data_IF_150535919584
#
_entry.id   IF_150535919584
#
_cell.length_a   1.000
_cell.length_b   1.000
_cell.length_c   1.000
_cell.angle_alpha   90.00
_cell.angle_beta   90.00
_cell.angle_gamma   90.00
#
_symmetry.space_group_name_H-M   'P 1'
#
loop_
_entity.id
_entity.type
_entity.pdbx_description
1 polymer ?
#
# COMPACT_ATOMS: atom_id res chain seq x y z
N UNK A 1 -36.91 24.30 -4.85
CA UNK A 1 -36.78 22.99 -5.45
C UNK A 1 -35.37 22.15 -5.40
N UNK A 2 -35.37 21.35 -4.74
CA UNK A 2 -34.59 20.40 -3.53
C UNK A 2 -34.79 18.71 -4.46
N UNK A 3 -33.95 18.52 -5.64
CA UNK A 3 -34.27 16.92 -6.28
C UNK A 3 -33.37 16.23 -5.06
N UNK A 4 -34.27 15.65 -4.60
CA UNK A 4 -33.55 14.15 -3.88
C UNK A 4 -33.34 13.19 -5.17
N UNK A 5 -32.67 13.25 -5.36
CA UNK A 5 -31.71 12.09 -6.41
C UNK A 5 -31.38 11.06 -5.86
N UNK A 6 -32.61 10.20 -5.81
CA UNK A 6 -32.99 8.93 -4.82
C UNK A 6 -32.50 6.99 -6.15
N UNK A 7 -31.99 7.67 -7.09
CA UNK A 7 -31.73 6.28 -8.22
C UNK A 7 -29.95 6.20 -8.59
N UNK A 8 -30.22 5.26 -9.27
CA UNK A 8 -29.09 5.18 -10.07
C UNK A 8 -28.09 6.05 -10.79
N UNK A 9 -26.93 6.39 -10.26
CA UNK A 9 -25.67 7.20 -10.80
C UNK A 9 -24.91 6.73 -12.00
N UNK A 10 -25.13 7.31 -13.29
CA UNK A 10 -24.00 6.75 -14.40
C UNK A 10 -23.06 7.84 -13.82
N UNK A 11 -21.65 7.02 -13.76
CA UNK A 11 -20.07 7.75 -13.71
C UNK A 11 -19.58 7.83 -15.06
N UNK A 12 -19.33 8.64 -15.98
CA UNK A 12 -18.17 8.49 -16.62
C UNK A 12 -17.19 8.41 -16.26
N UNK A 13 -15.93 7.21 -17.01
CA UNK A 13 -14.83 6.62 -16.78
C UNK A 13 -14.20 6.55 -17.76
N UNK A 14 -12.37 6.42 -17.77
CA UNK A 14 -11.76 6.38 -18.92
C UNK A 14 -12.45 5.58 -19.86
N UNK A 15 -13.18 4.93 -19.72
CA UNK A 15 -13.35 3.58 -20.02
C UNK A 15 -14.55 3.43 -20.72
N UNK A 16 -15.66 4.69 -20.48
CA UNK A 16 -17.05 4.77 -21.05
C UNK A 16 -17.97 4.90 -20.07
N UNK A 17 -19.31 5.43 -20.30
CA UNK A 17 -20.07 5.27 -19.07
C UNK A 17 -20.78 4.01 -18.68
N UNK A 18 -20.59 4.24 -17.02
CA UNK A 18 -20.85 2.98 -16.12
C UNK A 18 -22.25 3.55 -15.54
N UNK A 19 -23.14 2.64 -15.52
CA UNK A 19 -24.46 2.84 -13.83
C UNK A 19 -23.94 1.79 -12.70
N UNK A 20 -23.74 2.93 -11.82
CA UNK A 20 -23.57 2.57 -10.52
C UNK A 20 -25.48 2.53 -10.06
N UNK A 21 -25.62 1.04 -9.05
CA UNK A 21 -26.93 1.04 -8.22
C UNK A 21 -26.86 2.38 -7.35
N UNK A 22 -27.79 2.26 -7.26
CA UNK A 22 -28.01 3.26 -5.53
C UNK A 22 -26.93 2.61 -4.02
N UNK A 23 -25.94 3.70 -3.86
CA UNK A 23 -25.26 3.25 -2.66
C UNK A 23 -25.81 2.62 -1.72
N UNK A 24 -26.17 1.09 -1.54
CA UNK A 24 -26.79 -0.14 -0.19
C UNK A 24 -26.34 0.91 0.71
N UNK A 25 -27.54 1.65 2.11
CA UNK A 25 -26.99 2.03 3.44
C UNK A 25 -26.21 0.51 3.69
N UNK A 26 -25.09 1.05 4.37
CA UNK A 26 -23.90 0.49 4.52
C UNK A 26 -23.84 -1.29 3.89
N UNK A 27 -22.65 -1.61 3.82
CA UNK A 27 -22.57 -3.38 3.31
C UNK A 27 -23.00 -3.84 4.31
N UNK A 28 -23.63 -4.89 3.44
CA UNK A 28 -24.72 -5.93 4.34
C UNK A 28 -24.01 -6.92 5.04
N UNK A 29 -24.11 -7.50 6.01
CA UNK A 29 -22.75 -8.57 6.76
C UNK A 29 -22.59 -9.13 6.01
N UNK A 30 -23.84 -10.02 4.93
CA UNK A 30 -22.43 -11.30 3.88
C UNK A 30 -21.48 -10.50 2.99
N UNK A 31 -21.73 -8.86 2.49
CA UNK A 31 -21.12 -8.42 2.12
C UNK A 31 -19.67 -7.71 2.85
N UNK A 32 -19.25 -7.63 3.92
CA UNK A 32 -18.88 -7.56 5.19
C UNK A 32 -17.94 -8.57 5.06
N UNK A 33 -18.81 -9.68 5.29
CA UNK A 33 -17.58 -11.14 5.36
C UNK A 33 -16.64 -11.26 4.35
N UNK A 34 -17.58 -11.24 3.03
CA UNK A 34 -17.15 -11.16 2.19
C UNK A 34 -16.11 -10.69 1.68
N UNK A 35 -15.44 -9.38 1.78
CA UNK A 35 -14.72 -8.31 2.10
C UNK A 35 -13.47 -8.58 2.69
N UNK A 36 -14.00 -8.89 3.73
CA UNK A 36 -13.22 -9.28 4.85
C UNK A 36 -12.19 -10.51 4.62
N UNK A 37 -12.92 -11.51 4.05
CA UNK A 37 -12.55 -12.72 3.56
C UNK A 37 -11.44 -12.81 2.58
N UNK A 38 -11.83 -11.84 1.50
CA UNK A 38 -10.61 -11.14 0.21
C UNK A 38 -9.70 -10.86 0.92
N UNK A 39 -9.63 -9.64 1.84
CA UNK A 39 -8.50 -9.01 2.59
C UNK A 39 -7.67 -9.68 3.18
N UNK A 40 -8.23 -11.05 4.09
CA UNK A 40 -7.45 -11.95 4.91
C UNK A 40 -6.78 -13.22 3.82
N UNK A 41 -7.43 -13.20 2.77
CA UNK A 41 -6.90 -14.32 1.54
C UNK A 41 -5.43 -13.36 0.72
N UNK A 42 -5.93 -11.85 0.99
CA UNK A 42 -4.04 -11.40 0.63
C UNK A 42 -3.22 -10.98 1.37
N UNK A 43 -3.48 -11.91 2.82
CA UNK A 43 -2.30 -12.20 3.72
C UNK A 43 -2.59 -10.89 4.54
N UNK A 44 -3.65 -9.55 4.67
CA UNK A 44 -4.10 -8.99 5.16
C UNK A 44 -5.06 -9.14 6.48
N UNK A 45 -4.54 -8.93 7.28
CA UNK A 45 -4.99 -9.67 9.26
C UNK A 45 -5.89 -8.44 9.61
N UNK A 46 -7.39 -8.40 10.00
CA UNK A 46 -7.78 -7.81 10.83
C UNK A 46 -7.24 -7.22 11.79
N UNK A 47 -7.56 -5.81 12.67
CA UNK A 47 -6.95 -5.28 13.45
C UNK A 47 -6.96 -5.95 15.30
N UNK A 48 -7.80 -6.79 14.87
CA UNK A 48 -7.84 -7.85 16.23
C UNK A 48 -7.20 -9.32 16.37
N UNK A 49 -7.06 -9.65 15.24
CA UNK A 49 -5.99 -10.80 14.88
C UNK A 49 -4.32 -10.17 14.28
N UNK A 50 -3.81 -9.47 14.85
CA UNK A 50 -2.66 -9.28 14.52
C UNK A 50 -1.37 -9.70 15.37
N UNK A 51 -0.45 -10.29 14.11
CA UNK A 51 0.44 -11.37 15.40
C UNK A 51 1.36 -10.85 16.12
N UNK A 52 1.99 -11.40 17.33
CA UNK A 52 2.90 -10.74 17.95
C UNK A 52 3.92 -10.08 17.50
N UNK A 53 4.28 -10.78 16.49
CA UNK A 53 5.35 -10.65 15.40
C UNK A 53 5.36 -9.30 14.84
N UNK A 54 3.94 -8.97 13.90
CA UNK A 54 3.70 -7.81 13.40
C UNK A 54 3.53 -6.32 14.36
N UNK A 55 3.39 -6.70 15.56
CA UNK A 55 3.49 -5.51 16.88
C UNK A 55 5.15 -5.17 17.12
N UNK A 56 5.85 -6.51 17.43
CA UNK A 56 7.58 -6.01 17.19
C UNK A 56 8.08 -5.47 15.99
N UNK A 57 7.68 -6.17 15.07
CA UNK A 57 7.87 -5.28 13.69
C UNK A 57 7.48 -3.81 13.52
N UNK A 58 6.49 -3.28 13.92
CA UNK A 58 5.71 -1.89 14.44
C UNK A 58 6.53 -1.24 15.12
N UNK A 59 7.13 -1.69 16.46
CA UNK A 59 7.95 -1.47 17.36
C UNK A 59 9.47 -0.80 16.56
N UNK A 60 9.72 -1.92 15.90
CA UNK A 60 11.05 -1.59 15.54
C UNK A 60 10.86 -0.13 14.20
N UNK A 61 9.66 -0.73 13.87
CA UNK A 61 9.50 0.47 12.37
C UNK A 61 9.87 1.83 13.80
N UNK A 62 8.82 2.04 14.39
CA UNK A 62 8.88 3.32 15.50
C UNK A 62 10.29 3.87 15.94
N UNK A 63 10.67 3.15 16.58
CA UNK A 63 12.37 3.46 17.16
C UNK A 63 13.07 3.60 15.77
N UNK A 64 12.92 3.14 14.58
CA UNK A 64 13.94 3.43 13.87
C UNK A 64 13.68 4.33 12.85
N UNK A 65 12.71 4.61 12.90
CA UNK A 65 12.15 5.75 11.97
C UNK A 65 12.68 7.24 12.38
N UNK A 66 13.52 8.02 11.75
CA UNK A 66 14.11 9.12 11.76
C UNK A 66 13.80 10.21 10.48
N UNK A 67 13.96 11.58 10.69
CA UNK A 67 14.26 12.77 9.68
C UNK A 67 15.45 12.90 9.93
N UNK A 68 16.29 13.01 8.61
CA UNK A 68 17.91 13.28 8.61
C UNK A 68 17.90 15.16 8.24
N UNK A 69 16.21 15.55 8.07
CA UNK A 69 16.90 16.97 7.73
C UNK A 69 16.12 16.73 5.93
N UNK A 70 16.51 16.32 5.25
CA UNK A 70 16.70 15.96 4.16
C UNK A 70 15.22 15.03 3.74
N UNK A 71 15.20 13.70 3.96
CA UNK A 71 14.30 12.82 4.21
C UNK A 71 13.83 11.68 5.07
N UNK A 72 13.04 11.12 5.38
CA UNK A 72 12.82 10.14 6.18
C UNK A 72 13.90 8.85 6.05
N UNK A 73 14.51 8.10 7.55
CA UNK A 73 15.43 7.20 7.21
C UNK A 73 14.67 5.86 8.15
N UNK A 74 14.94 4.61 7.87
CA UNK A 74 14.22 3.74 8.56
C UNK A 74 14.90 2.47 8.85
N UNK A 75 15.68 1.62 9.70
CA UNK A 75 15.89 1.02 9.83
C UNK A 75 16.01 -0.33 9.06
N UNK A 76 16.51 -1.04 8.63
CA UNK A 76 16.33 -2.84 8.31
C UNK A 76 15.73 -3.46 9.32
N UNK A 77 14.02 -3.69 9.43
CA UNK A 77 12.99 -4.26 10.50
C UNK A 77 13.40 -5.82 10.60
N UNK A 78 13.75 -6.59 9.71
CA UNK A 78 14.48 -7.62 9.71
C UNK A 78 16.03 -7.72 10.26
N UNK A 79 16.39 -6.79 10.33
CA UNK A 79 17.99 -7.15 10.78
C UNK A 79 18.22 -6.06 12.34
N UNK A 80 18.73 -6.94 13.13
CA UNK A 80 19.03 -6.33 14.39
C UNK A 80 20.42 -5.02 14.16
N UNK A 81 20.24 -4.35 14.98
CA UNK A 81 21.40 -3.08 14.84
C UNK A 81 22.22 -1.95 14.03
N UNK A 82 20.74 -1.93 13.13
CA UNK A 82 21.07 -1.20 11.76
C UNK A 82 22.33 -1.30 11.35
N UNK A 83 22.88 -1.94 10.40
CA UNK A 83 24.12 -2.83 10.10
C UNK A 83 24.28 -1.53 9.16
N UNK A 84 25.93 -0.52 9.21
CA UNK A 84 25.91 0.61 8.17
C UNK A 84 26.24 -0.48 6.71
N UNK A 85 25.19 0.34 6.03
CA UNK A 85 24.90 0.17 4.52
C UNK A 85 25.84 0.22 3.68
N UNK A 86 26.69 -0.55 2.67
CA UNK A 86 27.50 -0.02 2.02
C UNK A 86 27.13 0.83 0.95
N UNK A 87 27.54 2.14 0.10
CA UNK A 87 26.20 3.00 -0.46
C UNK A 87 26.62 2.22 -1.71
N UNK A 88 25.50 1.76 -2.23
CA UNK A 88 25.43 1.32 -3.56
C UNK A 88 25.83 2.48 -4.78
N UNK A 89 25.98 3.64 -4.46
CA UNK A 89 25.73 4.40 -6.04
C UNK A 89 26.52 4.17 -7.32
N UNK A 90 28.04 3.81 -7.30
CA UNK A 90 28.87 3.36 -8.16
C UNK A 90 28.30 2.17 -8.73
N UNK A 91 27.68 1.31 -8.29
CA UNK A 91 27.27 -0.11 -8.61
C UNK A 91 26.35 0.07 -9.04
N UNK A 92 25.22 1.34 -8.56
CA UNK A 92 23.78 1.30 -9.36
C UNK A 92 24.03 1.82 -10.93
N UNK A 93 24.62 2.88 -10.50
CA UNK A 93 24.98 4.27 -12.11
C UNK A 93 25.79 3.36 -12.96
N UNK A 94 27.21 1.72 -12.74
CA UNK A 94 27.19 0.90 -13.60
C UNK A 94 26.64 0.24 -14.12
N UNK A 95 25.42 -0.41 -13.46
CA UNK A 95 24.32 -1.01 -13.95
C UNK A 95 23.38 0.11 -15.06
N UNK A 96 23.17 1.34 -14.53
CA UNK A 96 22.42 1.87 -15.35
C UNK A 96 22.92 2.07 -16.72
N UNK A 97 24.24 2.51 -16.85
CA UNK A 97 25.17 2.93 -18.34
C UNK A 97 25.18 1.60 -18.74
N UNK A 98 24.87 0.28 -18.56
CA UNK A 98 25.11 -1.06 -19.02
C UNK A 98 23.66 -1.35 -19.62
N UNK A 99 22.75 -1.04 -18.79
CA UNK A 99 21.05 -1.44 -19.44
C UNK A 99 21.27 0.02 -20.57
N UNK A 100 21.35 1.29 -20.40
CA UNK A 100 21.32 2.38 -21.46
C UNK A 100 21.93 1.57 -22.83
N UNK A 101 23.33 1.20 -22.72
CA UNK A 101 23.78 0.55 -23.85
C UNK A 101 23.16 -0.49 -24.61
N UNK A 102 22.42 -1.15 -23.87
CA UNK A 102 21.80 -2.36 -24.42
C UNK A 102 20.16 -2.01 -25.05
N UNK A 103 19.93 -0.86 -24.44
CA UNK A 103 18.47 -0.49 -24.97
C UNK A 103 18.69 0.38 -26.36
N UNK A 104 19.92 1.18 -26.33
CA UNK A 104 20.87 1.99 -27.67
C UNK A 104 20.92 1.06 -28.77
N UNK A 105 20.67 -0.28 -28.59
CA UNK A 105 20.96 -1.48 -29.91
C UNK A 105 20.20 -1.61 -30.32
#
# INVERSE_FOLDING_TARGET
MKRNATGSIALETLLGWIICGKPHSSPSEEARVLLTKEIEAMGITPDDDVAPEDTRMMERFEKSLSFNGERYQVGLLWSEGQPDLPVNVKQAMRRLTTVERRLAQ
#
